data_IF_517860158085
#
_entry.id   IF_517860158085
#
_cell.length_a   1.000
_cell.length_b   1.000
_cell.length_c   1.000
_cell.angle_alpha   90.00
_cell.angle_beta   90.00
_cell.angle_gamma   90.00
#
_symmetry.space_group_name_H-M   'P 1'
#
loop_
_entity.id
_entity.type
_entity.pdbx_description
1 polymer ?
#
# COMPACT_ATOMS: atom_id res chain seq x y z
N UNK A 1 -10.28 -18.27 -3.34
CA UNK A 1 -9.92 -17.63 -5.07
C UNK A 1 -10.85 -17.74 -5.81
N UNK A 2 -10.97 -17.08 -6.70
CA UNK A 2 -11.50 -16.39 -7.88
C UNK A 2 -11.92 -18.31 -8.74
N UNK A 3 -11.02 -18.67 -8.47
CA UNK A 3 -10.66 -19.57 -9.79
C UNK A 3 -11.90 -21.32 -8.86
N UNK A 4 -11.64 -21.40 -7.31
CA UNK A 4 -12.08 -22.32 -6.74
C UNK A 4 -13.94 -22.40 -6.71
N UNK A 5 -14.52 -21.00 -7.01
CA UNK A 5 -15.28 -20.76 -7.36
C UNK A 5 -15.67 -20.37 -8.85
N UNK A 6 -15.29 -21.09 -9.80
CA UNK A 6 -15.97 -20.76 -10.96
C UNK A 6 -15.77 -20.06 -11.72
N UNK A 7 -15.43 -18.40 -11.16
CA UNK A 7 -15.51 -17.05 -11.55
C UNK A 7 -14.31 -16.93 -12.59
N UNK A 8 -13.51 -17.60 -12.47
CA UNK A 8 -12.44 -17.16 -13.08
C UNK A 8 -11.48 -18.78 -13.85
N UNK A 9 -11.91 -18.61 -15.23
CA UNK A 9 -10.87 -19.75 -15.90
C UNK A 9 -9.22 -19.36 -15.53
N UNK A 10 -8.40 -20.89 -16.16
CA UNK A 10 -6.78 -20.63 -15.84
C UNK A 10 -6.45 -19.97 -16.20
N UNK A 11 -6.87 -19.87 -17.62
CA UNK A 11 -6.23 -18.80 -18.80
C UNK A 11 -6.11 -17.40 -17.90
N UNK A 12 -7.36 -16.89 -17.65
CA UNK A 12 -7.63 -16.03 -17.11
C UNK A 12 -6.93 -15.15 -15.82
N UNK A 13 -6.43 -16.54 -14.86
CA UNK A 13 -5.73 -16.53 -13.69
C UNK A 13 -4.48 -16.14 -14.15
N UNK A 14 -3.92 -17.00 -14.81
CA UNK A 14 -2.48 -16.80 -15.32
C UNK A 14 -2.29 -15.47 -15.84
N UNK A 15 -3.23 -14.82 -16.77
CA UNK A 15 -3.12 -13.43 -17.55
C UNK A 15 -2.87 -12.38 -16.66
N UNK A 16 -3.62 -12.85 -15.19
CA UNK A 16 -3.86 -11.49 -14.11
C UNK A 16 -2.84 -11.64 -13.18
N UNK A 17 -2.41 -12.66 -12.63
CA UNK A 17 -0.93 -12.85 -12.64
C UNK A 17 0.64 -12.78 -13.08
N UNK A 18 0.59 -12.35 -14.41
CA UNK A 18 1.21 -12.35 -14.94
C UNK A 18 1.42 -10.65 -14.66
N UNK A 19 0.45 -9.83 -14.43
CA UNK A 19 0.46 -8.10 -14.17
C UNK A 19 0.93 -8.33 -12.72
N UNK A 20 1.51 -9.20 -11.68
CA UNK A 20 2.33 -9.11 -10.28
C UNK A 20 3.30 -9.35 -10.72
N UNK A 21 4.58 -8.70 -10.48
CA UNK A 21 5.92 -8.83 -10.10
C UNK A 21 6.26 -9.06 -8.59
N UNK A 22 6.65 -9.81 -7.82
CA UNK A 22 7.46 -10.07 -6.47
C UNK A 22 9.07 -9.17 -6.77
N UNK A 23 9.47 -8.57 -5.87
CA UNK A 23 10.34 -7.87 -5.90
C UNK A 23 10.93 -7.97 -4.30
N UNK A 24 12.46 -7.65 -3.87
CA UNK A 24 13.04 -7.80 -2.79
C UNK A 24 13.72 -5.99 -2.74
N UNK A 25 13.71 -5.39 -3.66
CA UNK A 25 14.37 -4.15 -3.79
C UNK A 25 13.84 -3.38 -4.27
N UNK A 26 14.14 -2.12 -2.94
CA UNK A 26 12.92 -0.82 -3.19
C UNK A 26 13.31 0.37 -4.55
N UNK A 27 14.46 -0.08 -5.54
CA UNK A 27 14.65 0.60 -6.30
C UNK A 27 13.51 0.01 -7.49
N UNK A 28 13.05 -1.22 -7.70
CA UNK A 28 11.61 -2.18 -8.44
C UNK A 28 10.44 -0.62 -8.08
N UNK A 29 10.49 0.48 -6.90
CA UNK A 29 9.45 1.24 -7.05
C UNK A 29 9.43 2.65 -7.25
N UNK A 30 11.04 2.57 -8.03
CA UNK A 30 10.86 3.99 -8.63
C UNK A 30 10.02 4.60 -9.51
N UNK A 31 9.02 3.91 -10.34
CA UNK A 31 8.38 3.99 -11.67
C UNK A 31 6.62 4.23 -10.72
N UNK A 32 6.09 3.64 -9.45
CA UNK A 32 4.95 3.19 -9.07
C UNK A 32 4.24 5.13 -9.16
N UNK A 33 3.28 4.55 -9.00
CA UNK A 33 2.06 5.52 -8.90
C UNK A 33 1.60 5.73 -7.86
N UNK A 34 1.43 4.66 -6.50
CA UNK A 34 1.27 4.46 -5.41
C UNK A 34 1.67 2.87 -4.89
N UNK A 35 2.12 3.39 -3.37
CA UNK A 35 2.77 2.26 -3.00
C UNK A 35 1.86 2.39 -1.63
N UNK A 36 1.25 1.20 -1.32
CA UNK A 36 0.56 0.19 0.31
C UNK A 36 1.23 -0.30 1.10
N UNK A 37 1.87 0.23 1.61
CA UNK A 37 2.47 -0.78 2.90
C UNK A 37 1.65 -1.34 3.98
N UNK A 38 1.57 -2.74 4.37
CA UNK A 38 0.84 -3.28 4.88
C UNK A 38 2.03 -4.27 6.11
N UNK A 39 2.82 -3.82 6.54
CA UNK A 39 4.05 -4.42 7.57
C UNK A 39 3.23 -4.32 8.45
N UNK A 40 3.38 -4.71 10.01
CA UNK A 40 3.03 -4.69 11.62
C UNK A 40 2.54 -3.94 11.63
N UNK A 41 1.77 -3.71 12.53
CA UNK A 41 1.07 -2.46 13.26
C UNK A 41 1.95 -2.05 14.63
N UNK A 42 3.21 -1.52 13.75
CA UNK A 42 3.90 -0.72 14.62
C UNK A 42 4.82 0.65 14.29
N UNK A 43 4.44 1.66 14.98
CA UNK A 43 4.76 2.74 14.23
C UNK A 43 6.41 2.89 14.20
N UNK A 44 7.44 2.21 14.59
CA UNK A 44 8.57 2.92 14.53
C UNK A 44 9.18 2.40 12.98
N UNK A 45 8.51 0.84 13.28
CA UNK A 45 8.66 -0.06 11.69
C UNK A 45 7.96 0.44 10.58
N UNK A 46 6.80 1.32 10.89
CA UNK A 46 6.46 1.70 9.69
C UNK A 46 6.77 3.28 9.06
N UNK A 47 7.57 4.03 9.90
CA UNK A 47 8.22 5.07 10.09
C UNK A 47 9.59 5.07 9.11
N UNK A 48 10.69 3.96 9.73
CA UNK A 48 11.55 3.11 8.94
C UNK A 48 11.11 3.07 7.40
N UNK A 49 9.68 2.34 7.07
CA UNK A 49 9.92 2.36 5.77
C UNK A 49 9.77 2.77 5.01
N UNK A 50 8.94 4.10 5.53
CA UNK A 50 8.61 5.24 4.98
C UNK A 50 9.66 5.80 4.91
N UNK A 51 10.12 6.22 5.39
CA UNK A 51 11.54 6.77 4.87
C UNK A 51 12.16 6.27 3.86
N UNK A 52 12.58 4.89 3.35
CA UNK A 52 12.89 3.95 2.79
C UNK A 52 12.21 4.47 0.98
N UNK A 53 10.35 4.29 1.33
CA UNK A 53 9.58 4.84 0.25
C UNK A 53 9.92 5.61 -0.32
N UNK A 54 9.91 7.11 0.92
CA UNK A 54 10.56 8.70 0.40
C UNK A 54 11.44 8.30 -0.37
N UNK A 55 12.63 7.57 -0.74
CA UNK A 55 13.43 7.84 -0.87
C UNK A 55 14.08 7.56 -2.27
N UNK A 56 13.17 6.19 -2.66
CA UNK A 56 12.90 5.29 -3.83
C UNK A 56 11.70 5.46 -4.53
N UNK A 57 11.11 6.04 -4.37
CA UNK A 57 9.60 6.23 -4.90
C UNK A 57 9.93 7.71 -5.62
N UNK A 58 9.42 7.87 -7.03
CA UNK A 58 8.45 8.63 -7.55
C UNK A 58 8.42 10.17 -6.78
N UNK A 59 8.35 11.21 -6.42
CA UNK A 59 8.26 12.05 -5.79
C UNK A 59 6.68 12.95 -5.78
N UNK A 60 5.77 12.22 -6.63
CA UNK A 60 4.48 12.20 -6.87
C UNK A 60 3.87 11.05 -6.63
N UNK A 61 4.22 9.69 -6.14
CA UNK A 61 3.99 9.00 -5.80
C UNK A 61 3.09 9.09 -4.36
N UNK A 62 2.12 8.74 -4.28
CA UNK A 62 1.34 8.30 -2.78
C UNK A 62 1.83 7.32 -2.19
N UNK A 63 2.04 7.60 -1.21
CA UNK A 63 2.52 6.41 -0.31
C UNK A 63 1.00 6.26 1.12
N UNK A 64 0.49 5.16 0.76
CA UNK A 64 -0.41 4.69 1.68
C UNK A 64 0.04 3.43 3.13
N UNK A 65 -0.71 3.97 4.15
CA UNK A 65 0.10 2.38 4.99
C UNK A 65 -1.91 2.28 5.50
N UNK A 66 -1.32 0.68 5.47
CA UNK A 66 -2.83 -0.12 5.64
C UNK A 66 -2.89 -0.01 7.19
N UNK A 67 -3.39 0.70 7.60
CA UNK A 67 -3.85 1.04 9.35
C UNK A 67 -4.66 0.90 9.97
N UNK A 68 -5.23 0.37 11.04
CA UNK A 68 -6.69 0.76 11.68
C UNK A 68 -6.42 1.29 12.98
N UNK A 69 -4.80 1.70 13.42
CA UNK A 69 -5.13 2.26 14.89
C UNK A 69 -3.74 3.52 15.25
N UNK A 70 -3.13 3.67 13.90
CA UNK A 70 -1.20 3.94 14.15
C UNK A 70 -2.06 5.74 14.10
N UNK A 71 -1.42 6.41 14.21
CA UNK A 71 -1.44 8.25 13.38
C UNK A 71 -0.77 7.76 12.10
N UNK A 72 -1.45 8.54 11.32
CA UNK A 72 -1.19 8.94 9.89
C UNK A 72 -0.13 10.09 10.20
N UNK A 73 -0.47 11.41 10.73
CA UNK A 73 0.29 12.27 10.95
C UNK A 73 1.56 11.81 11.66
N UNK A 74 1.96 11.02 12.44
CA UNK A 74 3.61 10.76 12.81
C UNK A 74 4.01 9.81 11.94
N UNK A 75 3.30 8.91 11.01
CA UNK A 75 3.76 8.35 10.12
C UNK A 75 3.97 9.17 8.88
N UNK A 76 3.48 10.10 8.40
CA UNK A 76 3.59 11.18 7.42
C UNK A 76 4.95 12.26 7.53
N UNK A 77 5.19 12.10 9.00
CA UNK A 77 6.17 13.07 8.99
C UNK A 77 7.93 12.48 8.99
N UNK A 78 7.52 11.08 9.20
CA UNK A 78 8.77 10.51 8.56
C UNK A 78 9.41 11.07 7.06
N UNK A 79 8.65 11.42 6.74
CA UNK A 79 8.68 11.63 4.79
C UNK A 79 9.09 13.27 4.33
N UNK A 80 9.56 13.36 3.36
CA UNK A 80 9.64 14.76 2.77
C UNK A 80 7.86 15.11 1.95
N UNK A 81 7.42 14.23 2.29
CA UNK A 81 5.83 14.55 1.62
C UNK A 81 4.76 13.97 2.27
N UNK A 82 4.65 14.91 3.25
CA UNK A 82 3.94 14.82 4.18
C UNK A 82 2.26 14.85 3.74
N UNK A 83 2.12 15.16 2.32
CA UNK A 83 0.51 15.69 1.81
C UNK A 83 0.55 14.66 0.84
N UNK A 84 1.69 13.59 0.55
CA UNK A 84 1.08 12.55 -0.25
C UNK A 84 0.82 11.26 0.93
N UNK A 85 0.95 11.22 1.62
CA UNK A 85 1.22 10.22 3.27
C UNK A 85 -0.80 10.08 3.27
N UNK A 86 -1.24 8.80 3.15
CA UNK A 86 -2.65 8.43 3.84
C UNK A 86 -3.05 7.23 4.30
N UNK A 87 -4.07 7.09 5.58
CA UNK A 87 -3.82 5.73 6.00
C UNK A 87 -5.29 5.22 4.86
N UNK A 88 -4.73 3.52 4.86
CA UNK A 88 -5.90 2.63 3.90
C UNK A 88 -6.56 2.16 5.10
N UNK A 89 -7.75 1.37 4.93
CA UNK A 89 -8.26 0.49 5.72
C UNK A 89 -9.17 -0.93 4.82
N UNK A 90 -8.47 -1.79 4.88
CA UNK A 90 -9.38 -3.09 3.85
C UNK A 90 -10.29 -3.42 5.23
N UNK A 91 -11.67 -3.70 4.80
CA UNK A 91 -12.35 -4.49 5.17
C UNK A 91 -11.89 -6.17 4.76
N UNK A 92 -12.28 -7.37 6.04
CA UNK A 92 -11.66 -8.45 6.17
C UNK A 92 -12.80 -9.41 5.86
N UNK A 93 -12.94 -10.13 5.10
CA UNK A 93 -12.07 -10.29 3.20
C UNK A 93 -12.14 -9.33 2.74
N UNK A 94 -11.04 -8.77 2.27
CA UNK A 94 -11.14 -7.41 1.41
C UNK A 94 -11.71 -8.07 0.03
N UNK A 95 -11.66 -9.52 -0.25
CA UNK A 95 -11.87 -10.36 -1.88
C UNK A 95 -13.70 -10.18 -1.52
N UNK A 96 -14.22 -10.14 -0.69
CA UNK A 96 -15.88 -10.15 -0.42
C UNK A 96 -16.82 -9.04 -0.12
N UNK A 97 -15.05 -7.94 1.26
CA UNK A 97 -16.22 -6.52 1.85
C UNK A 97 -15.47 -5.40 0.71
N UNK A 98 -15.93 -5.37 -0.04
CA UNK A 98 -15.62 -4.23 -0.61
C UNK A 98 -15.92 -2.53 -0.38
N UNK A 99 -15.19 -2.83 0.50
CA UNK A 99 -15.21 -1.46 1.54
C UNK A 99 -13.80 -1.20 1.83
N UNK A 100 -12.92 0.47 1.35
CA UNK A 100 -11.83 0.58 1.62
C UNK A 100 -12.15 1.55 2.25
N UNK A 101 -11.51 2.15 3.40
CA UNK A 101 -11.53 3.57 3.86
C UNK A 101 -10.42 4.01 3.90
N UNK A 102 -10.59 5.49 3.42
CA UNK A 102 -9.28 6.34 3.37
C UNK A 102 -9.25 7.05 3.91
N UNK A 103 -7.82 7.02 5.27
CA UNK A 103 -7.78 8.24 6.05
C UNK A 103 -7.01 9.09 5.75
N UNK A 104 -7.28 10.28 5.80
CA UNK A 104 -6.58 11.58 5.43
C UNK A 104 -5.63 11.58 6.99
N UNK A 105 -4.20 12.66 6.97
CA UNK A 105 -3.86 12.54 7.77
C UNK A 105 -3.97 14.73 7.59
N UNK A 106 -3.50 15.50 8.64
CA UNK A 106 -3.56 16.70 8.68
C UNK A 106 -3.26 17.52 7.10
N UNK A 107 -2.46 16.67 6.17
CA UNK A 107 -1.34 17.86 5.22
C UNK A 107 -1.95 17.39 3.81
N UNK A 108 -2.67 15.89 3.82
CA UNK A 108 -3.35 14.88 3.12
C UNK A 108 -4.20 15.58 2.11
#
# INVERSE_FOLDING_TARGET
MMVDRGRMLEEQKNAVMQLITPTLTYDDLSEVDIVVEAVYENLDLKQEIFQKLDTHTNANAILASNTSGLDIDAIASSTTRPGKVVGTHFFSPANIMRLLEVVRGGES
#
